data_IF_350674328590
#
_entry.id   IF_350674328590
#
_cell.length_a   1.000
_cell.length_b   1.000
_cell.length_c   1.000
_cell.angle_alpha   90.00
_cell.angle_beta   90.00
_cell.angle_gamma   90.00
#
_symmetry.space_group_name_H-M   'P 1'
#
loop_
_entity.id
_entity.type
_entity.pdbx_description
1 polymer ?
#
# COMPACT_ATOMS: atom_id res chain seq x y z
N UNK A 1 -3.13 1.43 -26.38
CA UNK A 1 -4.11 1.17 -25.35
C UNK A 1 -4.51 2.74 -24.94
N UNK A 2 -5.38 2.97 -24.16
CA UNK A 2 -5.66 4.45 -23.49
C UNK A 2 -4.89 4.17 -22.35
N UNK A 3 -3.78 5.10 -22.39
CA UNK A 3 -3.05 5.53 -20.81
C UNK A 3 -3.75 6.46 -20.02
N UNK A 4 -3.90 6.44 -18.42
CA UNK A 4 -4.25 6.91 -17.57
C UNK A 4 -3.14 7.98 -17.34
N UNK A 5 -3.61 9.08 -17.23
CA UNK A 5 -2.25 10.26 -17.29
C UNK A 5 -2.39 10.40 -15.79
N UNK A 6 -1.45 10.92 -15.00
CA UNK A 6 -1.05 11.02 -13.86
C UNK A 6 -1.97 11.64 -13.14
N UNK A 7 -2.86 12.92 -13.46
CA UNK A 7 -3.47 14.05 -12.94
C UNK A 7 -4.67 13.09 -12.59
N UNK A 8 -5.40 12.50 -13.98
CA UNK A 8 -6.38 11.46 -13.41
C UNK A 8 -6.27 10.17 -12.52
N UNK A 9 -5.35 9.65 -12.01
CA UNK A 9 -4.72 8.47 -11.00
C UNK A 9 -4.93 9.36 -9.83
N UNK A 10 -4.36 10.92 -9.75
CA UNK A 10 -4.03 11.60 -8.60
C UNK A 10 -5.80 11.64 -7.92
N UNK A 11 -6.31 12.60 -9.03
CA UNK A 11 -8.22 13.08 -8.83
C UNK A 11 -8.85 11.71 -8.24
N UNK A 12 -9.04 10.63 -9.38
CA UNK A 12 -9.51 9.39 -8.55
C UNK A 12 -9.18 8.57 -7.59
N UNK A 13 -8.18 8.87 -6.94
CA UNK A 13 -7.94 8.09 -5.54
C UNK A 13 -8.05 9.25 -4.72
N UNK A 14 -7.81 10.67 -4.34
CA UNK A 14 -8.26 12.00 -3.69
C UNK A 14 -9.36 11.48 -3.83
N UNK A 15 -10.36 11.45 -4.77
CA UNK A 15 -11.93 11.48 -4.62
C UNK A 15 -12.40 10.79 -4.29
N UNK A 16 -12.16 9.13 -4.37
CA UNK A 16 -12.06 8.14 -3.24
C UNK A 16 -12.18 8.16 -2.21
N UNK A 17 -10.87 8.64 -1.95
CA UNK A 17 -10.68 8.64 -0.25
C UNK A 17 -11.43 9.62 0.58
N UNK A 18 -11.77 10.76 -0.31
CA UNK A 18 -12.82 11.35 0.54
C UNK A 18 -14.20 11.42 0.43
N UNK A 19 -14.51 10.25 -0.28
CA UNK A 19 -15.94 9.62 -0.77
C UNK A 19 -16.88 9.64 -1.47
N UNK A 20 -16.27 10.91 -2.33
CA UNK A 20 -16.76 11.94 -3.71
C UNK A 20 -16.97 10.85 -4.78
N UNK A 21 -16.16 9.63 -4.88
CA UNK A 21 -16.08 8.93 -5.78
C UNK A 21 -17.58 7.50 -4.96
N UNK A 22 -18.39 6.87 -5.54
CA UNK A 22 -18.74 5.61 -5.25
C UNK A 22 -18.27 4.68 -5.46
N UNK A 23 -18.50 3.30 -4.35
CA UNK A 23 -17.49 2.10 -4.51
C UNK A 23 -17.64 1.42 -5.87
N UNK A 24 -19.26 1.30 -6.76
CA UNK A 24 -19.13 1.30 -7.77
C UNK A 24 -18.52 1.38 -8.71
N UNK A 25 -17.94 2.57 -9.06
CA UNK A 25 -17.05 3.37 -10.26
C UNK A 25 -15.21 2.73 -9.46
N UNK A 26 -15.12 3.05 -8.79
CA UNK A 26 -13.72 2.30 -7.93
C UNK A 26 -14.07 0.40 -8.55
N UNK A 27 -14.75 -0.03 -8.45
CA UNK A 27 -15.17 -1.57 -8.62
C UNK A 27 -14.60 -1.76 -10.10
N UNK A 28 -15.48 -1.10 -10.81
CA UNK A 28 -15.46 -0.49 -12.58
C UNK A 28 -14.00 -0.52 -12.86
N UNK A 29 -13.13 0.60 -12.44
CA UNK A 29 -11.98 0.89 -12.59
C UNK A 29 -10.80 -0.62 -12.01
N UNK A 30 -11.36 -0.79 -11.14
CA UNK A 30 -10.57 -2.31 -10.55
C UNK A 30 -10.28 -2.91 -11.38
N UNK A 31 -11.58 -3.71 -12.60
CA UNK A 31 -12.13 -4.52 -13.08
C UNK A 31 -11.37 -4.09 -14.37
N UNK A 32 -11.17 -2.75 -14.83
CA UNK A 32 -10.64 -2.39 -16.20
C UNK A 32 -9.17 -2.74 -16.07
N UNK A 33 -8.92 -2.10 -15.04
CA UNK A 33 -6.67 -2.67 -14.31
C UNK A 33 -6.60 -3.77 -14.66
N UNK A 34 -7.78 -4.59 -13.51
CA UNK A 34 -7.34 -6.36 -14.44
C UNK A 34 -7.21 -6.66 -15.55
N UNK A 35 -7.81 -6.55 -16.21
CA UNK A 35 -8.31 -6.82 -17.71
C UNK A 35 -7.29 -6.17 -18.51
N UNK A 36 -6.93 -4.79 -18.68
CA UNK A 36 -5.86 -3.93 -18.89
C UNK A 36 -4.70 -4.52 -18.72
N UNK A 37 -4.42 -4.29 -17.32
CA UNK A 37 -2.75 -4.11 -16.96
C UNK A 37 -2.78 -2.33 -16.47
N UNK A 38 -1.65 -1.82 -16.01
CA UNK A 38 -0.94 -1.03 -16.12
C UNK A 38 0.50 -1.57 -16.17
N UNK A 39 1.15 0.06 -16.71
CA UNK A 39 2.33 0.08 -17.36
C UNK A 39 3.27 0.62 -15.85
N UNK A 40 4.56 0.39 -15.63
CA UNK A 40 5.08 0.70 -14.58
C UNK A 40 5.02 2.15 -14.09
N UNK A 41 5.16 3.13 -15.08
CA UNK A 41 4.60 4.51 -15.10
C UNK A 41 3.33 4.98 -14.35
N UNK A 42 2.45 4.24 -14.71
CA UNK A 42 1.01 4.13 -14.12
C UNK A 42 0.71 3.82 -12.93
N UNK A 43 1.84 2.72 -12.60
CA UNK A 43 1.62 1.65 -11.48
C UNK A 43 2.42 2.37 -10.38
N UNK A 44 3.40 3.20 -10.96
CA UNK A 44 4.27 4.11 -9.90
C UNK A 44 3.59 5.58 -9.24
N UNK A 45 2.90 5.97 -10.63
CA UNK A 45 1.57 7.66 -9.96
C UNK A 45 0.67 6.50 -9.37
N UNK A 46 0.17 5.35 -9.46
CA UNK A 46 -0.87 5.11 -8.58
C UNK A 46 -0.55 4.84 -7.21
N UNK A 47 0.60 3.97 -6.43
CA UNK A 47 1.17 3.99 -5.45
C UNK A 47 1.98 5.23 -4.96
N UNK A 48 2.29 6.11 -5.28
CA UNK A 48 2.36 7.55 -5.36
C UNK A 48 1.13 8.15 -5.03
N UNK A 49 0.14 8.45 -5.61
CA UNK A 49 -1.37 9.29 -5.16
C UNK A 49 -1.96 8.20 -3.78
N UNK A 50 -1.77 6.95 -3.60
CA UNK A 50 -2.24 6.19 -2.28
C UNK A 50 -1.20 6.53 -0.96
N UNK A 51 -0.07 6.80 -0.95
CA UNK A 51 0.84 7.18 -0.55
C UNK A 51 0.51 9.02 0.08
N UNK A 52 0.08 9.11 -0.62
CA UNK A 52 -0.35 10.77 -0.53
C UNK A 52 -1.40 11.06 0.08
N UNK A 53 -2.23 10.16 0.11
CA UNK A 53 -3.91 10.17 0.40
C UNK A 53 -3.76 9.87 1.56
N UNK A 54 -2.61 10.38 3.13
CA UNK A 54 -3.27 9.95 3.92
C UNK A 54 -1.87 10.77 4.49
N UNK A 55 -1.56 10.03 5.92
CA UNK A 55 -0.54 10.54 6.70
C UNK A 55 0.95 9.94 6.31
N UNK A 56 2.10 10.65 6.29
CA UNK A 56 3.71 10.34 5.84
C UNK A 56 4.00 10.58 7.37
N UNK A 57 4.94 9.63 7.38
CA UNK A 57 5.44 9.38 8.74
C UNK A 57 6.94 9.72 8.77
N UNK A 58 7.67 11.01 9.50
CA UNK A 58 8.82 11.54 9.51
C UNK A 58 9.27 10.74 10.59
N UNK A 59 10.86 10.88 10.66
CA UNK A 59 11.40 9.82 11.76
C UNK A 59 12.67 11.42 12.02
N UNK A 60 12.83 11.23 13.71
CA UNK A 60 13.63 12.78 14.11
C UNK A 60 14.79 12.34 13.31
N UNK A 61 15.87 13.44 13.10
CA UNK A 61 16.97 14.12 12.42
C UNK A 61 18.01 13.07 13.46
N UNK A 62 18.96 12.01 12.71
CA UNK A 62 20.12 11.45 13.32
C UNK A 62 19.43 10.08 13.68
N UNK A 63 18.16 9.49 13.50
CA UNK A 63 17.26 8.09 13.83
C UNK A 63 18.67 7.39 12.78
N UNK A 64 18.45 5.79 13.31
CA UNK A 64 19.25 4.73 12.40
C UNK A 64 18.20 4.12 11.07
N UNK A 65 19.16 3.99 10.36
CA UNK A 65 18.13 3.24 9.07
C UNK A 65 17.15 2.61 9.57
N UNK A 66 16.11 2.68 8.66
CA UNK A 66 15.02 2.15 8.64
C UNK A 66 14.42 0.72 7.74
N UNK A 67 14.92 -0.49 7.84
CA UNK A 67 14.03 -1.55 7.28
C UNK A 67 12.94 -1.77 7.51
N UNK A 68 12.00 -2.35 6.55
CA UNK A 68 10.68 -2.91 6.92
C UNK A 68 10.81 -3.97 5.54
N UNK A 69 9.46 -5.16 5.95
CA UNK A 69 10.01 -6.13 5.31
C UNK A 69 8.35 -6.58 4.66
N UNK A 70 7.66 -6.42 3.64
CA UNK A 70 6.53 -6.86 3.33
C UNK A 70 6.49 -8.68 3.15
N UNK A 71 5.35 -9.17 2.90
CA UNK A 71 5.27 -10.36 1.63
C UNK A 71 4.10 -10.21 1.20
N UNK A 72 4.11 -10.84 -0.03
CA UNK A 72 2.82 -10.97 -0.65
C UNK A 72 1.62 -11.86 -0.21
N UNK A 73 2.10 -12.46 0.87
CA UNK A 73 1.33 -13.67 1.28
C UNK A 73 1.71 -14.88 1.39
N UNK A 74 1.43 -15.98 2.33
CA UNK A 74 1.72 -17.70 2.44
C UNK A 74 1.06 -18.12 3.51
N UNK A 75 0.43 -18.94 3.18
CA UNK A 75 -0.17 -19.80 4.27
C UNK A 75 0.74 -20.37 5.48
N UNK A 76 0.51 -19.59 6.55
CA UNK A 76 1.16 -20.09 7.87
C UNK A 76 2.54 -18.89 7.80
N UNK A 77 2.46 -17.87 7.15
CA UNK A 77 3.35 -16.63 7.21
C UNK A 77 3.72 -15.67 8.44
N UNK A 78 4.77 -16.37 9.48
CA UNK A 78 4.89 -16.01 10.34
C UNK A 78 6.08 -15.40 10.94
N UNK A 79 6.64 -14.89 9.89
CA UNK A 79 8.14 -14.52 9.57
C UNK A 79 8.39 -13.24 10.12
N UNK A 80 7.54 -12.42 9.80
CA UNK A 80 7.27 -10.97 10.57
C UNK A 80 7.17 -10.88 12.15
N UNK A 81 6.40 -11.53 12.53
CA UNK A 81 6.35 -11.97 13.98
C UNK A 81 7.47 -12.28 14.90
N UNK A 82 8.48 -12.74 14.30
CA UNK A 82 9.94 -13.22 15.08
C UNK A 82 10.83 -12.06 14.37
N UNK A 83 11.11 -11.82 12.72
CA UNK A 83 12.21 -10.77 12.16
C UNK A 83 11.60 -9.19 13.03
N UNK A 84 10.36 -8.59 13.28
CA UNK A 84 10.47 -7.60 13.62
C UNK A 84 11.08 -7.33 14.80
N UNK A 85 10.87 -8.13 16.07
CA UNK A 85 11.34 -8.12 17.37
C UNK A 85 12.96 -8.45 17.24
N UNK A 86 13.53 -9.40 16.21
CA UNK A 86 14.63 -9.55 16.35
C UNK A 86 15.83 -8.47 15.62
N UNK A 87 15.21 -7.51 14.96
CA UNK A 87 15.58 -6.58 14.68
C UNK A 87 15.38 -5.45 15.06
N UNK A 88 14.49 -5.08 15.73
CA UNK A 88 14.71 -4.32 16.76
C UNK A 88 15.35 -4.13 17.93
N UNK A 89 16.20 -5.58 18.13
CA UNK A 89 17.14 -5.63 19.12
C UNK A 89 18.15 -5.05 18.12
N UNK A 90 18.65 -4.82 17.15
CA UNK A 90 19.81 -4.11 16.85
C UNK A 90 20.02 -2.86 16.61
N UNK A 91 21.26 -2.61 17.51
CA UNK A 91 21.03 -1.04 17.47
C UNK A 91 21.62 -0.18 16.47
N UNK A 92 21.96 -1.00 15.63
CA UNK A 92 22.00 -0.49 14.25
C UNK A 92 21.09 0.19 12.84
N UNK A 93 19.76 -0.46 13.42
CA UNK A 93 18.54 -0.50 12.75
C UNK A 93 17.19 -0.54 13.49
N UNK A 94 16.34 0.50 12.79
CA UNK A 94 15.30 0.67 13.19
C UNK A 94 14.46 -0.48 12.45
N UNK A 95 13.64 -1.03 13.17
CA UNK A 95 12.43 -2.13 12.34
C UNK A 95 11.41 -1.15 12.15
N UNK A 96 10.52 -0.73 11.45
CA UNK A 96 8.96 -0.68 10.98
C UNK A 96 8.73 -1.65 10.45
N UNK A 97 7.28 -2.18 10.90
CA UNK A 97 6.49 -3.12 10.38
C UNK A 97 4.89 -2.84 9.90
N UNK A 98 4.62 -2.24 8.81
CA UNK A 98 2.91 -2.05 8.21
C UNK A 98 2.18 -3.50 7.78
N UNK A 99 1.26 -3.26 8.55
CA UNK A 99 0.58 -4.91 7.90
C UNK A 99 -0.73 -4.52 8.11
N UNK A 100 -1.25 -5.37 7.00
CA UNK A 100 -2.79 -5.31 6.64
C UNK A 100 -3.39 -7.07 7.29
N UNK A 101 -4.73 -6.71 7.63
CA UNK A 101 -4.92 -8.25 8.50
C UNK A 101 -4.89 -9.08 7.05
N UNK A 102 -5.52 -10.21 7.35
CA UNK A 102 -5.80 -11.12 6.16
C UNK A 102 -7.27 -11.23 5.56
N UNK A 103 -7.51 -10.90 4.46
CA UNK A 103 -8.94 -11.20 3.63
C UNK A 103 -10.03 -12.33 4.01
N UNK A 104 -9.26 -14.07 5.17
CA UNK A 104 -10.28 -14.66 4.86
C UNK A 104 -11.21 -14.83 5.89
N UNK A 105 -11.45 -13.58 6.67
CA UNK A 105 -12.43 -13.27 7.52
C UNK A 105 -13.77 -12.77 7.47
N UNK A 106 -14.18 -12.15 5.75
CA UNK A 106 -15.16 -11.79 5.61
C UNK A 106 -15.96 -12.78 5.06
N UNK A 107 -16.26 -14.02 5.28
CA UNK A 107 -17.34 -14.59 5.32
C UNK A 107 -18.85 -14.73 5.81
N UNK A 108 -18.91 -13.84 7.06
CA UNK A 108 -20.11 -13.26 7.66
C UNK A 108 -20.04 -11.89 8.39
N UNK A 109 -20.20 -10.96 7.71
CA UNK A 109 -20.46 -9.74 7.40
C UNK A 109 -21.18 -9.75 6.49
#
# INVERSE_FOLDING_TARGET
MAAIYSEEIAQVISGFTRGEIPDYQMRALAMAIFFRGMSDRETWHLTKAMLESGQIFEYPPNSPPKVDRHSTGAIGGKTSLVLAPLLACDEGLGANDFRSRSGYHWRHA
#
